data_IF_620608235332
#
_entry.id   IF_620608235332
#
_cell.length_a   1.000
_cell.length_b   1.000
_cell.length_c   1.000
_cell.angle_alpha   90.00
_cell.angle_beta   90.00
_cell.angle_gamma   90.00
#
_symmetry.space_group_name_H-M   'P 1'
#
loop_
_entity.id
_entity.type
_entity.pdbx_description
1 polymer ?
#
# COMPACT_ATOMS: atom_id res chain seq x y z
N UNK A 1 13.78 -30.99 2.25
CA UNK A 1 13.42 -31.32 4.08
C UNK A 1 13.50 -30.67 4.55
N UNK A 2 12.82 -29.79 5.75
CA UNK A 2 12.87 -29.48 6.79
C UNK A 2 13.57 -29.85 7.79
N UNK A 3 14.79 -29.44 8.06
CA UNK A 3 15.59 -29.24 9.34
C UNK A 3 15.48 -27.96 10.10
N UNK A 4 16.56 -27.93 11.18
CA UNK A 4 16.94 -26.72 12.18
C UNK A 4 17.55 -25.49 10.81
N UNK A 5 18.69 -26.39 10.00
CA UNK A 5 19.79 -25.51 9.12
C UNK A 5 18.64 -24.83 8.18
N UNK A 6 18.03 -26.08 7.73
CA UNK A 6 16.74 -25.44 6.07
C UNK A 6 16.03 -24.03 6.59
N UNK A 7 15.45 -24.54 7.74
CA UNK A 7 14.95 -23.54 8.82
C UNK A 7 15.42 -22.03 8.84
N UNK A 8 17.03 -21.94 9.60
CA UNK A 8 17.68 -20.74 9.61
C UNK A 8 18.39 -20.26 8.13
N UNK A 9 18.67 -21.14 7.30
CA UNK A 9 18.38 -20.17 5.52
C UNK A 9 17.16 -19.81 5.30
N UNK A 10 15.84 -20.19 5.14
CA UNK A 10 14.91 -19.35 5.02
C UNK A 10 14.47 -18.18 5.63
N UNK A 11 14.92 -18.09 7.27
CA UNK A 11 14.55 -16.98 8.14
C UNK A 11 16.01 -15.85 7.67
N UNK A 12 16.91 -16.36 7.92
CA UNK A 12 18.31 -15.52 6.81
C UNK A 12 17.80 -14.60 5.66
N UNK A 13 17.40 -15.65 4.44
CA UNK A 13 16.49 -15.18 3.23
C UNK A 13 15.69 -14.19 3.67
N UNK A 14 14.52 -14.05 4.71
CA UNK A 14 13.30 -13.50 4.83
C UNK A 14 13.51 -12.24 5.88
N UNK A 15 14.30 -12.24 6.42
CA UNK A 15 14.98 -11.30 7.27
C UNK A 15 16.41 -10.15 7.31
N UNK A 16 16.68 -10.94 6.55
CA UNK A 16 18.19 -10.16 6.37
C UNK A 16 19.01 -10.30 7.63
N UNK A 17 19.73 -9.04 7.66
CA UNK A 17 20.11 -8.72 9.26
C UNK A 17 19.38 -8.46 10.63
N UNK A 18 19.18 -9.55 11.16
CA UNK A 18 17.89 -9.76 12.33
C UNK A 18 18.47 -9.69 13.40
N UNK A 19 19.67 -8.51 13.97
CA UNK A 19 20.40 -8.77 15.85
C UNK A 19 19.37 -7.91 16.47
N UNK A 20 19.19 -8.93 17.13
CA UNK A 20 17.63 -8.85 18.52
C UNK A 20 16.68 -7.88 18.31
N UNK A 21 16.18 -8.59 17.24
CA UNK A 21 14.67 -8.28 16.98
C UNK A 21 13.95 -9.04 18.08
N UNK A 22 12.54 -8.61 18.52
CA UNK A 22 11.63 -8.87 19.30
C UNK A 22 10.59 -10.00 17.90
N UNK A 23 9.76 -10.66 17.99
CA UNK A 23 8.97 -11.50 17.38
C UNK A 23 7.90 -12.23 18.49
N UNK A 24 6.77 -12.07 17.82
CA UNK A 24 5.70 -12.67 17.88
C UNK A 24 4.98 -14.02 17.31
N UNK A 25 5.23 -14.89 17.81
CA UNK A 25 4.92 -16.32 16.98
C UNK A 25 3.56 -16.20 17.50
N UNK A 26 2.42 -16.49 16.26
CA UNK A 26 1.09 -16.84 16.05
C UNK A 26 1.19 -18.54 16.66
N UNK A 27 0.70 -19.33 17.49
CA UNK A 27 0.95 -20.46 17.93
C UNK A 27 -0.71 -21.17 17.88
N UNK A 28 -1.60 -22.10 17.31
CA UNK A 28 -2.57 -22.28 17.29
C UNK A 28 -3.03 -23.91 18.45
N UNK A 29 -1.46 -24.60 18.33
CA UNK A 29 -1.42 -25.65 19.12
C UNK A 29 -1.73 -27.03 17.99
N UNK A 30 -1.96 -26.84 16.32
CA UNK A 30 -1.45 -27.73 15.59
C UNK A 30 0.02 -27.91 15.07
N UNK A 31 0.48 -28.94 14.75
CA UNK A 31 1.67 -29.35 14.08
C UNK A 31 2.42 -27.99 13.22
N UNK A 32 1.52 -27.39 12.28
CA UNK A 32 2.66 -26.11 11.76
C UNK A 32 3.21 -25.38 12.76
N UNK A 33 1.91 -24.89 13.54
CA UNK A 33 2.61 -23.62 14.80
C UNK A 33 3.36 -24.25 16.18
N UNK A 34 3.36 -25.35 15.96
CA UNK A 34 3.48 -26.09 17.11
C UNK A 34 5.54 -26.44 16.80
N UNK A 35 5.91 -26.57 15.52
CA UNK A 35 7.17 -26.93 14.87
C UNK A 35 7.56 -25.50 14.53
N UNK A 36 7.07 -24.63 14.56
CA UNK A 36 7.56 -22.71 14.12
C UNK A 36 7.93 -22.34 15.27
N UNK A 37 7.25 -22.90 16.23
CA UNK A 37 7.43 -22.41 17.69
C UNK A 37 8.67 -23.07 18.05
N UNK A 38 8.90 -24.47 17.92
CA UNK A 38 10.20 -25.27 18.38
C UNK A 38 11.43 -24.86 17.76
N UNK A 39 11.37 -24.89 16.32
CA UNK A 39 12.61 -24.46 15.60
C UNK A 39 13.10 -22.71 15.90
N UNK A 40 11.87 -21.61 16.37
CA UNK A 40 12.23 -20.40 16.59
C UNK A 40 13.03 -20.26 18.40
N UNK A 41 12.42 -21.34 19.17
CA UNK A 41 12.72 -21.47 20.35
C UNK A 41 14.50 -22.22 19.93
N UNK A 42 14.11 -23.23 19.41
CA UNK A 42 15.70 -23.53 19.50
C UNK A 42 17.07 -22.18 18.95
N UNK A 43 17.00 -21.72 17.87
CA UNK A 43 17.28 -20.50 17.15
C UNK A 43 17.50 -19.87 18.27
N UNK A 44 16.47 -19.09 18.68
CA UNK A 44 16.69 -18.16 19.81
C UNK A 44 17.99 -18.73 21.32
N UNK A 45 17.70 -19.88 21.31
CA UNK A 45 18.54 -21.06 22.40
C UNK A 45 20.11 -20.85 21.84
N UNK A 46 20.58 -20.85 20.73
CA UNK A 46 21.77 -20.84 20.11
C UNK A 46 22.59 -19.94 19.69
N UNK A 47 21.74 -19.12 19.14
CA UNK A 47 22.35 -17.83 18.37
C UNK A 47 22.59 -16.00 19.19
N UNK A 48 20.73 -16.03 20.02
CA UNK A 48 20.80 -15.14 21.02
C UNK A 48 20.39 -13.85 20.31
N UNK A 49 20.01 -14.04 18.98
CA UNK A 49 19.34 -13.14 17.81
C UNK A 49 18.33 -12.74 17.65
N UNK A 50 17.36 -13.17 18.07
CA UNK A 50 15.66 -13.14 18.34
C UNK A 50 15.55 -13.43 20.40
N UNK A 51 14.51 -12.39 20.76
CA UNK A 51 13.45 -12.47 21.53
C UNK A 51 12.54 -13.01 21.30
N UNK A 52 11.79 -13.85 21.30
CA UNK A 52 10.68 -14.69 21.13
C UNK A 52 9.52 -14.33 22.15
N UNK A 53 8.16 -14.43 21.68
CA UNK A 53 7.01 -14.78 23.04
C UNK A 53 6.22 -15.19 21.58
N UNK A 54 5.36 -15.95 22.07
CA UNK A 54 4.07 -16.23 21.88
C UNK A 54 2.50 -15.86 21.97
N UNK A 55 1.61 -16.29 21.07
CA UNK A 55 0.29 -15.66 21.25
C UNK A 55 -0.45 -16.77 20.57
N UNK A 56 -1.71 -17.38 21.62
CA UNK A 56 -3.01 -18.24 21.01
C UNK A 56 -3.75 -17.63 21.11
N UNK A 57 -4.72 -17.71 20.75
CA UNK A 57 -6.75 -17.30 20.42
C UNK A 57 -7.04 -18.83 20.68
N UNK A 58 -7.74 -18.61 21.93
CA UNK A 58 -8.91 -19.95 21.88
C UNK A 58 -10.02 -19.22 21.25
N UNK A 59 -10.80 -19.88 20.65
CA UNK A 59 -11.74 -19.15 20.03
C UNK A 59 -13.48 -19.31 20.50
N UNK A 60 -12.99 -20.73 21.51
CA UNK A 60 -13.87 -21.41 21.96
C UNK A 60 -14.99 -21.73 20.68
N UNK A 61 -14.71 -22.48 19.62
CA UNK A 61 -15.55 -23.17 18.72
C UNK A 61 -15.91 -24.22 18.36
N UNK A 62 -14.73 -25.52 19.19
CA UNK A 62 -14.68 -26.67 19.17
C UNK A 62 -14.89 -26.98 20.93
N UNK A 63 -15.01 -26.20 21.46
CA UNK A 63 -15.91 -26.79 23.28
C UNK A 63 -14.42 -26.69 23.71
N UNK A 64 -14.21 -28.11 24.07
CA UNK A 64 -13.25 -28.51 24.63
C UNK A 64 -11.89 -28.73 24.10
N UNK A 65 -11.94 -28.95 23.12
CA UNK A 65 -10.97 -29.27 22.12
C UNK A 65 -10.31 -28.01 22.13
N UNK A 66 -11.17 -27.27 21.69
CA UNK A 66 -10.09 -25.53 21.63
C UNK A 66 -9.20 -25.48 23.19
N UNK A 67 -9.68 -25.70 24.32
CA UNK A 67 -9.32 -25.40 25.95
C UNK A 67 -7.99 -26.43 26.04
N UNK A 68 -8.50 -27.86 25.08
CA UNK A 68 -7.14 -28.35 25.31
C UNK A 68 -6.37 -27.98 24.44
N UNK A 69 -6.38 -27.49 23.16
CA UNK A 69 -5.29 -26.66 22.28
C UNK A 69 -4.59 -25.55 23.04
N UNK A 70 -5.44 -24.72 24.05
CA UNK A 70 -5.04 -23.99 24.04
C UNK A 70 -4.06 -24.65 25.69
N UNK A 71 -4.12 -25.50 26.68
CA UNK A 71 -3.32 -26.06 27.54
C UNK A 71 -2.29 -26.55 26.84
N UNK A 72 -1.91 -27.19 25.78
CA UNK A 72 -0.40 -27.75 24.73
C UNK A 72 -0.04 -26.87 24.88
N UNK A 73 -0.28 -25.20 24.15
CA UNK A 73 0.33 -24.60 24.46
C UNK A 73 1.10 -23.59 25.33
N UNK A 74 0.09 -23.41 26.14
CA UNK A 74 0.75 -23.20 27.89
C UNK A 74 1.43 -24.23 28.01
N UNK A 75 1.36 -25.46 28.25
CA UNK A 75 2.45 -26.77 28.81
C UNK A 75 4.20 -26.37 28.20
N UNK A 76 3.56 -26.63 26.58
CA UNK A 76 5.03 -26.30 25.85
C UNK A 76 5.68 -24.92 26.58
N UNK A 77 5.04 -23.73 26.66
CA UNK A 77 5.46 -22.37 26.92
C UNK A 77 6.02 -22.66 28.31
N UNK A 78 5.51 -22.82 29.05
CA UNK A 78 5.86 -22.80 30.51
C UNK A 78 7.23 -23.79 30.51
N UNK A 79 7.22 -24.89 29.94
CA UNK A 79 8.28 -25.89 30.17
C UNK A 79 9.45 -24.88 29.55
N UNK A 80 9.38 -24.24 28.38
CA UNK A 80 10.39 -23.59 27.86
C UNK A 80 10.96 -22.33 27.98
N UNK A 81 10.13 -21.98 29.24
CA UNK A 81 10.40 -20.37 29.49
C UNK A 81 9.85 -19.08 28.58
N UNK A 82 8.91 -19.61 27.50
CA UNK A 82 8.54 -18.39 26.57
C UNK A 82 7.47 -17.79 27.24
N UNK A 83 7.63 -16.50 27.02
CA UNK A 83 6.38 -15.62 27.13
C UNK A 83 5.11 -15.93 26.23
N UNK A 84 3.89 -16.17 26.79
CA UNK A 84 2.90 -16.45 26.28
C UNK A 84 1.97 -15.42 26.78
N UNK A 85 0.78 -14.87 25.48
CA UNK A 85 -0.09 -14.40 25.62
C UNK A 85 -1.37 -14.79 25.29
N UNK A 86 -2.27 -15.42 26.23
CA UNK A 86 -3.25 -16.25 25.56
C UNK A 86 -4.66 -15.11 25.39
N UNK A 87 -5.64 -15.07 24.10
CA UNK A 87 -7.25 -14.82 24.47
C UNK A 87 -8.01 -15.67 24.01
N UNK A 88 -8.49 -15.43 25.29
CA UNK A 88 -10.34 -16.51 25.01
C UNK A 88 -11.27 -15.57 24.46
N UNK A 89 -11.53 -15.56 23.58
CA UNK A 89 -12.95 -15.53 22.96
C UNK A 89 -14.18 -15.34 24.00
N UNK A 90 -15.32 -13.89 23.91
CA UNK A 90 -16.02 -14.60 24.78
C UNK A 90 -17.40 -13.73 23.98
N UNK A 91 -18.65 -13.15 24.97
CA UNK A 91 -19.42 -12.85 24.21
C UNK A 91 -19.25 -11.55 23.94
N UNK A 92 -18.22 -10.69 24.48
CA UNK A 92 -18.02 -9.33 23.93
C UNK A 92 -17.73 -9.08 22.43
N UNK A 93 -17.15 -10.29 22.26
CA UNK A 93 -16.06 -9.94 20.61
C UNK A 93 -17.14 -10.38 19.60
N UNK A 94 -18.42 -10.28 19.76
CA UNK A 94 -19.77 -9.94 18.50
C UNK A 94 -19.36 -10.55 17.59
N UNK A 95 -19.16 -12.30 17.37
CA UNK A 95 -19.41 -13.20 16.38
C UNK A 95 -20.75 -12.99 15.88
N UNK A 96 -20.31 -13.14 14.79
CA UNK A 96 -21.21 -12.62 13.26
C UNK A 96 -21.82 -14.06 13.37
N UNK A 97 -23.45 -13.67 13.59
CA UNK A 97 -24.89 -14.76 13.63
C UNK A 97 -25.02 -15.06 11.67
N UNK A 98 -24.52 -14.62 11.24
CA UNK A 98 -24.72 -14.08 9.61
C UNK A 98 -23.79 -13.87 9.56
N UNK A 99 -22.65 -14.62 8.14
CA UNK A 99 -21.47 -13.90 8.24
C UNK A 99 -20.28 -14.97 8.05
N UNK A 100 -18.85 -14.42 7.47
CA UNK A 100 -17.58 -15.49 7.14
C UNK A 100 -17.20 -15.49 9.21
N UNK A 101 -17.43 -16.47 9.66
CA UNK A 101 -16.47 -16.70 10.96
C UNK A 101 -15.36 -16.78 10.42
N UNK A 102 -14.57 -16.69 9.63
CA UNK A 102 -12.87 -17.47 9.11
C UNK A 102 -12.88 -15.70 8.91
N UNK A 103 -13.39 -14.65 8.38
CA UNK A 103 -13.28 -13.41 8.42
C UNK A 103 -13.36 -12.75 9.64
N UNK A 104 -14.01 -12.54 10.60
CA UNK A 104 -14.01 -12.28 12.15
C UNK A 104 -13.05 -12.55 12.84
N UNK A 105 -12.80 -14.16 12.67
CA UNK A 105 -11.57 -14.57 13.41
C UNK A 105 -10.20 -14.56 12.97
N UNK A 106 -9.94 -14.22 11.79
CA UNK A 106 -8.89 -13.22 11.43
C UNK A 106 -8.74 -11.67 11.73
N UNK A 107 -9.63 -11.12 11.54
CA UNK A 107 -9.70 -9.81 12.28
C UNK A 107 -9.44 -9.62 13.57
N UNK A 108 -10.20 -10.87 14.41
CA UNK A 108 -9.93 -10.51 15.84
C UNK A 108 -8.49 -11.17 16.15
N UNK A 109 -7.88 -11.81 15.47
CA UNK A 109 -7.00 -12.87 15.49
C UNK A 109 -5.46 -11.65 15.22
N UNK A 110 -5.52 -10.44 13.69
CA UNK A 110 -4.28 -9.40 13.65
C UNK A 110 -4.81 -8.83 14.80
N UNK A 111 -5.64 -8.22 15.17
CA UNK A 111 -6.06 -7.33 16.43
C UNK A 111 -5.14 -7.53 17.44
N UNK A 112 -5.76 -8.62 17.84
CA UNK A 112 -4.64 -9.01 19.21
C UNK A 112 -3.25 -9.15 18.95
N UNK A 113 -2.80 -9.58 18.02
CA UNK A 113 -1.56 -9.53 17.71
C UNK A 113 -0.50 -7.96 17.72
N UNK A 114 -1.61 -7.25 16.80
CA UNK A 114 -0.46 -5.82 16.68
C UNK A 114 -1.34 -5.20 18.04
N UNK A 115 -1.91 -5.21 18.85
CA UNK A 115 -1.94 -5.34 20.50
C UNK A 115 -0.55 -5.48 21.31
N UNK A 116 -0.49 -6.87 21.31
CA UNK A 116 0.68 -7.32 21.43
C UNK A 116 1.68 -6.19 21.01
N UNK A 117 2.39 -7.08 19.90
CA UNK A 117 3.36 -5.49 19.40
C UNK A 117 3.24 -4.41 19.94
N UNK A 118 2.21 -3.65 19.87
CA UNK A 118 2.63 -2.39 20.28
C UNK A 118 3.14 -1.86 21.97
N UNK A 119 2.25 -3.21 22.60
CA UNK A 119 2.43 -3.03 24.57
C UNK A 119 4.33 -3.27 24.45
N UNK A 120 4.43 -4.29 23.86
CA UNK A 120 5.69 -4.97 23.89
C UNK A 120 7.05 -4.92 23.19
N UNK A 121 6.94 -3.48 22.08
CA UNK A 121 7.58 -3.04 21.26
C UNK A 121 8.03 -4.25 20.52
N UNK A 122 7.16 -5.31 19.70
CA UNK A 122 7.31 -6.51 18.95
C UNK A 122 7.59 -6.18 17.33
N UNK A 123 8.44 -6.25 17.09
CA UNK A 123 8.46 -5.72 15.45
C UNK A 123 7.83 -7.01 14.34
N UNK A 124 7.97 -7.66 15.00
CA UNK A 124 7.40 -8.74 13.67
C UNK A 124 6.64 -9.99 14.12
N UNK A 125 5.61 -10.53 13.53
CA UNK A 125 4.40 -11.42 13.14
C UNK A 125 4.90 -12.92 13.22
N UNK A 126 5.44 -13.91 13.60
CA UNK A 126 5.88 -14.96 12.48
C UNK A 126 4.40 -16.13 12.67
N UNK A 127 3.73 -16.40 11.13
CA UNK A 127 2.92 -17.60 11.29
C UNK A 127 3.12 -18.41 10.37
N UNK A 128 2.85 -19.70 10.67
CA UNK A 128 3.13 -20.99 10.34
C UNK A 128 2.73 -21.46 9.04
N UNK A 129 2.65 -20.57 7.75
CA UNK A 129 1.89 -21.13 7.00
C UNK A 129 3.24 -21.45 5.97
N UNK A 130 2.78 -23.03 5.01
CA UNK A 130 3.76 -23.32 4.68
C UNK A 130 3.14 -23.63 2.75
N UNK A 131 4.18 -24.58 1.97
CA UNK A 131 4.13 -24.61 1.01
C UNK A 131 2.52 -25.05 0.52
N UNK A 132 2.03 -26.60 0.74
CA UNK A 132 0.30 -26.65 0.81
C UNK A 132 -0.19 -25.50 0.89
N UNK A 133 -0.28 -24.25 1.88
CA UNK A 133 -1.20 -22.91 1.89
C UNK A 133 -0.32 -22.66 0.32
N UNK A 134 0.39 -22.38 -0.17
CA UNK A 134 0.80 -21.96 -1.09
C UNK A 134 -0.03 -22.18 -2.42
N UNK A 135 -0.07 -23.46 -2.56
CA UNK A 135 -0.97 -24.25 -3.92
C UNK A 135 -2.56 -23.86 -3.29
N UNK A 136 -2.80 -24.31 -2.12
CA UNK A 136 -4.37 -23.65 -2.22
C UNK A 136 -4.58 -22.06 -2.38
N UNK A 137 -3.93 -21.17 -2.09
CA UNK A 137 -3.88 -19.42 -2.47
C UNK A 137 -3.72 -19.65 -3.87
N UNK A 138 -2.71 -20.13 -4.79
CA UNK A 138 -2.40 -20.30 -6.29
C UNK A 138 -3.28 -20.60 -7.07
N UNK A 139 -4.38 -21.90 -6.66
CA UNK A 139 -5.48 -22.32 -7.08
C UNK A 139 -6.68 -21.19 -7.13
N UNK A 140 -6.86 -21.16 -5.43
CA UNK A 140 -8.05 -19.53 -5.18
C UNK A 140 -7.84 -18.39 -6.37
N UNK A 141 -6.49 -17.99 -6.37
CA UNK A 141 -6.08 -16.83 -7.29
C UNK A 141 -6.39 -16.89 -8.79
N UNK A 142 -6.07 -18.08 -9.22
CA UNK A 142 -6.34 -18.93 -10.48
C UNK A 142 -7.44 -18.39 -10.80
N UNK A 143 -8.33 -19.32 -10.05
CA UNK A 143 -10.12 -19.46 -10.59
C UNK A 143 -10.74 -18.29 -10.20
N UNK A 144 -10.12 -17.24 -9.64
CA UNK A 144 -10.54 -15.46 -9.79
C UNK A 144 -9.95 -14.84 -11.13
N UNK A 145 -9.03 -15.45 -12.05
CA UNK A 145 -8.41 -14.75 -12.51
C UNK A 145 -7.75 -13.77 -12.31
N UNK A 146 -7.02 -14.20 -11.19
CA UNK A 146 -5.16 -13.23 -10.85
C UNK A 146 -4.46 -13.03 -11.69
N UNK A 147 -4.25 -11.55 -12.12
CA UNK A 147 -3.02 -11.41 -12.94
C UNK A 147 -1.76 -11.65 -12.00
N UNK A 148 -0.20 -11.31 -12.23
CA UNK A 148 0.71 -12.31 -11.66
C UNK A 148 1.10 -12.04 -10.32
N UNK A 149 0.59 -11.14 -10.08
CA UNK A 149 0.79 -10.49 -8.07
C UNK A 149 0.04 -11.79 -7.47
N UNK A 150 -1.25 -11.51 -7.87
CA UNK A 150 -2.46 -12.92 -7.37
C UNK A 150 -1.39 -14.18 -7.80
N UNK A 151 -0.77 -14.87 -8.26
CA UNK A 151 -0.57 -15.84 -8.85
C UNK A 151 0.74 -16.39 -8.09
N UNK A 152 1.85 -15.05 -7.83
CA UNK A 152 2.87 -15.59 -6.99
C UNK A 152 2.86 -15.55 -5.52
N UNK A 153 1.53 -16.00 -5.13
CA UNK A 153 0.69 -16.55 -3.77
C UNK A 153 1.09 -15.75 -2.30
N UNK A 154 1.52 -16.44 -1.45
CA UNK A 154 1.82 -15.63 -0.44
C UNK A 154 3.01 -15.28 -0.15
N UNK A 155 3.32 -13.84 0.69
CA UNK A 155 4.57 -13.54 0.14
C UNK A 155 5.22 -13.97 1.75
N UNK A 156 6.34 -14.24 1.94
CA UNK A 156 7.46 -14.70 2.79
C UNK A 156 7.83 -13.39 4.43
N UNK A 157 7.19 -12.53 3.21
CA UNK A 157 7.59 -11.03 4.37
C UNK A 157 6.68 -9.90 3.50
N UNK A 158 5.67 -10.23 4.62
CA UNK A 158 4.66 -8.70 4.43
C UNK A 158 4.25 -7.81 5.32
N UNK A 159 4.23 -6.28 5.43
CA UNK A 159 3.81 -5.94 6.89
C UNK A 159 4.14 -6.24 7.79
N UNK A 160 5.55 -6.48 8.06
CA UNK A 160 6.02 -7.09 9.15
C UNK A 160 5.60 -8.48 10.16
N UNK A 161 4.92 -9.28 8.96
CA UNK A 161 4.62 -10.76 8.99
C UNK A 161 5.18 -11.72 8.28
N UNK A 162 6.02 -12.07 9.55
CA UNK A 162 6.76 -13.55 8.69
C UNK A 162 6.39 -15.01 8.18
N UNK A 163 7.02 -15.34 7.38
CA UNK A 163 6.08 -16.64 7.08
C UNK A 163 7.79 -17.80 6.80
N UNK A 164 8.18 -18.20 7.81
CA UNK A 164 9.45 -19.06 7.42
C UNK A 164 9.35 -20.38 7.27
N UNK A 165 8.05 -21.00 6.83
CA UNK A 165 7.73 -22.73 6.80
C UNK A 165 6.99 -22.50 5.05
N UNK A 166 7.23 -21.36 4.61
CA UNK A 166 6.24 -21.48 3.36
C UNK A 166 7.07 -22.39 2.08
N UNK A 167 8.25 -22.44 2.17
CA UNK A 167 9.59 -23.00 1.41
C UNK A 167 8.91 -24.62 1.62
N UNK A 168 8.72 -25.24 2.96
CA UNK A 168 8.39 -26.64 3.67
C UNK A 168 7.09 -27.53 3.46
N UNK A 169 6.78 -28.51 2.60
CA UNK A 169 5.54 -29.14 2.57
C UNK A 169 5.26 -29.38 4.20
N UNK A 170 4.08 -29.80 4.13
CA UNK A 170 2.85 -30.50 5.35
C UNK A 170 3.83 -31.61 6.14
N UNK A 171 3.67 -32.67 4.77
CA UNK A 171 4.98 -33.87 5.69
C UNK A 171 6.10 -33.48 5.78
N UNK A 172 6.83 -32.34 5.40
CA UNK A 172 7.75 -32.74 6.12
C UNK A 172 7.95 -31.57 7.09
N UNK A 173 6.85 -31.23 7.50
CA UNK A 173 6.45 -30.17 9.22
C UNK A 173 6.10 -31.65 10.33
N UNK A 174 4.96 -32.61 9.50
CA UNK A 174 4.90 -33.32 10.48
C UNK A 174 5.89 -34.77 10.79
N UNK A 175 7.07 -34.95 9.60
CA UNK A 175 8.07 -35.90 9.69
C UNK A 175 8.79 -35.19 11.18
N UNK A 176 8.87 -33.49 10.94
CA UNK A 176 10.09 -33.07 11.81
C UNK A 176 9.25 -32.74 13.19
N UNK A 177 8.10 -32.77 13.05
CA UNK A 177 7.46 -33.01 14.74
C UNK A 177 7.46 -33.77 15.56
N UNK A 178 7.32 -35.62 14.56
CA UNK A 178 7.59 -36.70 14.81
C UNK A 178 8.92 -36.65 15.28
N UNK A 179 9.81 -36.93 14.47
CA UNK A 179 11.15 -36.79 14.52
C UNK A 179 12.05 -36.34 16.15
N UNK A 180 11.73 -34.90 16.39
CA UNK A 180 12.37 -34.21 17.19
C UNK A 180 10.99 -34.31 18.88
N UNK A 181 9.96 -34.92 18.75
CA UNK A 181 8.51 -35.04 19.70
C UNK A 181 8.26 -33.84 20.13
N UNK A 182 7.85 -33.04 18.81
CA UNK A 182 7.41 -31.48 18.84
C UNK A 182 5.90 -32.25 19.12
N UNK A 183 5.05 -31.87 20.94
CA UNK A 183 3.73 -32.26 21.05
C UNK A 183 3.54 -31.21 20.19
N UNK A 184 2.01 -31.81 19.88
CA UNK A 184 0.89 -30.77 18.58
C UNK A 184 -0.75 -31.92 18.84
N UNK A 185 -1.78 -31.02 18.78
CA UNK A 185 -2.99 -31.78 18.43
C UNK A 185 -3.52 -31.44 16.59
N UNK A 186 -4.19 -32.49 16.57
CA UNK A 186 -4.84 -32.52 15.29
C UNK A 186 -5.94 -31.72 15.15
N UNK A 187 -6.43 -30.71 14.09
CA UNK A 187 -7.92 -29.97 13.92
C UNK A 187 -8.57 -30.63 12.81
N UNK A 188 -9.27 -31.83 13.81
CA UNK A 188 -11.02 -32.72 13.23
C UNK A 188 -11.81 -31.74 12.00
N UNK A 189 -11.71 -30.84 12.22
CA UNK A 189 -12.87 -29.60 11.17
C UNK A 189 -12.13 -29.31 10.13
N UNK A 190 -10.87 -29.81 9.86
CA UNK A 190 -9.64 -29.56 8.35
C UNK A 190 -10.52 -30.48 6.95
N UNK A 191 -11.02 -32.10 7.95
CA UNK A 191 -11.69 -32.57 7.13
C UNK A 191 -13.24 -32.04 6.37
N UNK A 192 -13.83 -30.88 6.35
CA UNK A 192 -15.01 -30.38 5.87
C UNK A 192 -14.84 -29.77 4.46
N UNK A 193 -15.40 -30.10 3.66
CA UNK A 193 -15.33 -29.70 2.49
C UNK A 193 -16.35 -28.32 2.24
N UNK A 194 -16.63 -27.50 3.25
CA UNK A 194 -17.59 -26.38 2.97
C UNK A 194 -17.39 -25.16 2.26
N UNK A 195 -16.09 -25.11 2.26
CA UNK A 195 -15.38 -24.00 1.76
C UNK A 195 -14.01 -24.25 0.58
N UNK A 196 -13.82 -23.39 -0.43
CA UNK A 196 -13.26 -24.00 -1.59
C UNK A 196 -11.77 -24.29 -1.02
N UNK A 197 -11.31 -23.39 -0.30
CA UNK A 197 -10.13 -23.94 0.50
C UNK A 197 -9.47 -25.13 0.99
N UNK A 198 -11.00 -25.74 1.17
CA UNK A 198 -10.65 -27.41 2.08
C UNK A 198 -11.20 -28.02 0.75
N UNK A 199 -12.27 -27.76 -0.38
CA UNK A 199 -12.02 -28.40 -1.39
C UNK A 199 -11.01 -28.75 -2.35
N UNK A 200 -10.05 -27.50 -2.32
CA UNK A 200 -8.58 -27.63 -2.95
C UNK A 200 -8.04 -28.55 -2.25
N UNK A 201 -7.76 -28.57 -0.70
CA UNK A 201 -6.60 -29.20 -0.10
C UNK A 201 -7.35 -30.57 0.24
N UNK A 202 -8.28 -30.93 0.27
CA UNK A 202 -8.97 -32.19 0.41
C UNK A 202 -9.11 -33.11 -0.99
N UNK A 203 -9.30 -32.47 -1.51
CA UNK A 203 -10.02 -33.08 -3.24
C UNK A 203 -9.26 -32.88 -4.03
N UNK A 204 -8.42 -31.64 -4.78
CA UNK A 204 -8.12 -31.14 -6.21
C UNK A 204 -6.24 -31.57 -5.84
N UNK A 205 -5.51 -31.24 -4.77
CA UNK A 205 -4.39 -31.26 -4.28
C UNK A 205 -4.09 -32.94 -4.12
N UNK A 206 -4.85 -33.66 -3.63
CA UNK A 206 -3.85 -35.38 -3.56
C UNK A 206 -4.00 -35.81 -4.87
N UNK A 207 -5.47 -35.36 -5.87
CA UNK A 207 -5.20 -36.04 -6.97
C UNK A 207 -4.56 -35.59 -7.71
N UNK A 208 -3.66 -34.42 -7.70
CA UNK A 208 -2.55 -34.08 -8.33
C UNK A 208 -1.43 -34.27 -8.22
N UNK A 209 -0.92 -34.80 -6.97
CA UNK A 209 0.27 -35.39 -6.40
C UNK A 209 -0.15 -36.95 -6.91
N UNK A 210 -0.95 -37.82 -6.87
CA UNK A 210 -1.54 -38.89 -7.35
C UNK A 210 -0.63 -39.06 -8.79
N UNK A 211 -1.08 -37.96 -9.84
CA UNK A 211 -0.50 -37.98 -11.13
C UNK A 211 0.46 -37.84 -11.36
N UNK A 212 1.35 -36.81 -10.36
CA UNK A 212 2.87 -36.95 -10.50
C UNK A 212 3.30 -36.80 -9.02
N UNK A 213 4.54 -37.78 -8.01
CA UNK A 213 4.55 -37.41 -7.24
C UNK A 213 5.39 -36.60 -6.83
N UNK A 214 6.44 -35.58 -7.98
CA UNK A 214 7.20 -34.64 -8.07
C UNK A 214 6.12 -32.97 -7.73
N UNK A 215 4.67 -33.43 -7.99
CA UNK A 215 3.87 -32.21 -8.52
C UNK A 215 4.47 -31.18 -7.44
N UNK A 216 4.48 -31.54 -6.38
CA UNK A 216 4.55 -30.18 -4.94
C UNK A 216 6.15 -29.65 -5.28
N UNK A 217 7.27 -30.57 -5.53
CA UNK A 217 8.33 -29.64 -5.52
C UNK A 217 8.33 -28.95 -7.38
N UNK A 218 7.55 -29.68 -8.33
CA UNK A 218 7.60 -28.96 -9.12
C UNK A 218 6.96 -27.55 -9.46
N UNK A 219 5.51 -27.15 -8.86
CA UNK A 219 4.90 -26.78 -8.14
C UNK A 219 5.83 -25.30 -7.23
N UNK A 220 6.36 -25.71 -6.75
CA UNK A 220 7.21 -24.58 -5.85
C UNK A 220 8.56 -24.09 -6.60
N UNK A 221 8.98 -24.97 -7.57
CA UNK A 221 9.59 -24.35 -8.22
C UNK A 221 9.22 -23.53 -9.59
N UNK A 222 8.07 -23.45 -9.90
CA UNK A 222 7.35 -22.93 -10.90
C UNK A 222 6.86 -21.49 -10.14
N UNK A 223 6.40 -21.46 -8.78
CA UNK A 223 5.52 -20.54 -8.03
C UNK A 223 7.20 -19.26 -7.80
N UNK A 224 8.20 -19.65 -7.50
CA UNK A 224 9.47 -19.18 -7.46
C UNK A 224 9.81 -18.62 -8.96
N UNK A 225 9.73 -18.86 -9.88
CA UNK A 225 10.06 -18.39 -11.50
C UNK A 225 8.67 -16.84 -11.91
N UNK A 226 7.61 -17.43 -10.96
CA UNK A 226 6.20 -16.28 -10.92
C UNK A 226 6.69 -15.20 -9.90
N UNK A 227 6.94 -15.83 -8.65
CA UNK A 227 7.58 -14.44 -7.44
C UNK A 227 8.73 -13.83 -8.37
N UNK A 228 8.86 -14.02 -8.48
CA UNK A 228 11.32 -13.96 -9.20
C UNK A 228 10.70 -12.81 -10.41
N UNK A 229 8.97 -13.27 -11.27
CA UNK A 229 9.27 -12.61 -12.25
C UNK A 229 8.00 -11.16 -11.68
N UNK A 230 7.05 -11.24 -10.86
CA UNK A 230 6.53 -10.39 -10.43
C UNK A 230 7.42 -9.20 -9.75
N UNK A 231 8.77 -9.76 -8.55
CA UNK A 231 9.41 -9.00 -7.91
C UNK A 231 10.00 -8.15 -9.64
N UNK A 232 10.15 -8.22 -10.09
CA UNK A 232 11.11 -7.80 -11.42
C UNK A 232 10.41 -6.48 -11.85
N UNK A 233 9.54 -7.01 -12.41
CA UNK A 233 8.03 -6.32 -12.70
C UNK A 233 7.62 -4.98 -11.71
N UNK A 234 7.83 -5.13 -10.66
CA UNK A 234 7.52 -4.27 -9.55
C UNK A 234 9.09 -3.40 -9.36
N UNK A 235 10.13 -3.93 -8.91
CA UNK A 235 11.24 -2.69 -9.28
C UNK A 235 11.56 -2.53 -10.33
N UNK A 236 10.99 -2.92 -11.67
CA UNK A 236 10.78 -1.73 -12.59
C UNK A 236 9.97 -0.71 -12.58
N UNK A 237 8.94 -0.85 -12.31
CA UNK A 237 7.61 0.30 -12.16
C UNK A 237 8.33 1.02 -10.72
N UNK A 238 8.60 0.63 -9.84
CA UNK A 238 9.78 1.65 -8.65
C UNK A 238 10.29 2.37 -9.41
N UNK A 239 11.03 1.91 -9.81
CA UNK A 239 12.31 2.64 -10.85
C UNK A 239 11.64 3.56 -12.01
N UNK A 240 10.87 3.57 -12.22
CA UNK A 240 9.87 4.43 -13.33
C UNK A 240 9.73 5.37 -12.50
N UNK A 241 8.48 4.50 -11.31
CA UNK A 241 8.26 6.42 -10.72
C UNK A 241 9.46 6.84 -10.20
N UNK A 242 10.35 6.50 -9.67
CA UNK A 242 11.88 7.44 -9.17
C UNK A 242 12.42 8.27 -10.15
N UNK A 243 12.19 7.74 -11.33
CA UNK A 243 13.15 8.04 -12.39
C UNK A 243 12.00 9.66 -13.02
N UNK A 244 10.54 9.17 -13.12
CA UNK A 244 10.01 9.93 -13.50
C UNK A 244 8.33 10.44 -13.32
N UNK A 245 8.46 10.17 -12.03
CA UNK A 245 7.15 10.71 -11.14
C UNK A 245 7.82 12.01 -10.32
N UNK A 246 7.06 13.27 -10.40
CA UNK A 246 7.34 14.44 -10.18
C UNK A 246 6.17 14.46 -8.81
N UNK A 247 7.03 14.99 -7.13
CA UNK A 247 6.34 15.14 -6.38
C UNK A 247 6.23 16.61 -6.24
N UNK A 248 5.35 17.25 -5.55
CA UNK A 248 4.73 17.88 -5.36
C UNK A 248 3.35 18.46 -4.07
N UNK A 249 4.62 18.36 -3.13
CA UNK A 249 3.27 18.19 -1.91
C UNK A 249 3.29 17.17 -1.80
N UNK A 250 1.99 16.11 -2.04
CA UNK A 250 1.19 15.21 -1.64
C UNK A 250 0.71 14.91 -3.04
N UNK A 251 0.99 15.52 -4.34
CA UNK A 251 0.43 15.31 -5.13
C UNK A 251 1.75 14.46 -5.53
N UNK A 252 1.84 13.04 -6.72
CA UNK A 252 2.72 12.71 -7.39
C UNK A 252 2.01 12.39 -9.49
N UNK A 253 2.56 13.47 -10.19
CA UNK A 253 2.62 13.34 -11.48
C UNK A 253 3.26 12.67 -12.17
N UNK A 254 3.08 12.15 -13.40
CA UNK A 254 4.07 11.57 -14.20
C UNK A 254 3.39 11.99 -15.79
N UNK A 255 4.58 12.60 -16.23
CA UNK A 255 4.59 12.75 -18.03
C UNK A 255 3.32 11.42 -18.34
N UNK A 256 1.99 12.09 -19.15
CA UNK A 256 1.47 11.07 -19.68
C UNK A 256 1.95 10.50 -21.28
N UNK A 257 2.78 11.30 -21.73
CA UNK A 257 3.40 10.59 -22.95
C UNK A 257 4.20 9.34 -22.23
N UNK A 258 5.55 9.53 -21.72
CA UNK A 258 6.11 8.94 -20.89
C UNK A 258 6.00 7.78 -20.39
N UNK A 259 4.72 7.81 -19.99
CA UNK A 259 4.08 6.60 -18.83
C UNK A 259 3.06 5.39 -20.18
N UNK A 260 2.28 6.32 -21.26
CA UNK A 260 2.35 5.84 -22.29
C UNK A 260 2.62 4.89 -23.12
N UNK A 261 4.05 5.09 -23.17
CA UNK A 261 5.45 4.48 -24.17
C UNK A 261 5.75 3.59 -22.95
N UNK A 262 5.64 3.17 -21.95
CA UNK A 262 5.94 1.77 -21.60
C UNK A 262 5.02 0.62 -21.28
N UNK A 263 5.67 -0.26 -21.42
CA UNK A 263 4.88 -1.29 -20.91
C UNK A 263 3.59 -1.73 -20.63
N UNK A 264 2.64 -2.68 -21.60
CA UNK A 264 1.43 -2.23 -20.44
C UNK A 264 1.55 -2.91 -18.98
N UNK A 265 2.46 -3.79 -18.92
CA UNK A 265 2.05 -4.54 -17.54
C UNK A 265 2.52 -3.33 -16.50
N UNK A 266 3.80 -2.98 -16.98
CA UNK A 266 4.30 -1.77 -16.22
C UNK A 266 3.61 -0.72 -15.44
N UNK A 267 2.91 -0.15 -16.64
CA UNK A 267 1.61 1.03 -16.65
C UNK A 267 0.49 0.26 -15.61
N UNK A 268 0.51 -1.10 -15.69
CA UNK A 268 -0.54 -1.73 -14.70
C UNK A 268 0.08 -1.93 -13.27
N UNK A 269 1.33 -1.67 -13.07
CA UNK A 269 2.08 -2.04 -11.77
C UNK A 269 2.46 -0.51 -11.04
N UNK A 270 2.68 0.44 -11.67
CA UNK A 270 2.54 1.78 -11.22
C UNK A 270 0.63 2.27 -10.81
N UNK A 271 0.11 2.08 -11.62
CA UNK A 271 -1.35 2.45 -11.43
C UNK A 271 -1.71 1.86 -10.53
N UNK A 272 -1.42 0.44 -10.04
CA UNK A 272 -2.44 -0.42 -9.09
C UNK A 272 -1.68 -0.34 -7.36
N UNK A 273 -0.32 0.51 -8.07
CA UNK A 273 0.10 0.76 -6.58
C UNK A 273 -0.48 2.00 -5.97
N UNK A 274 -1.50 2.70 -6.61
CA UNK A 274 -2.55 3.79 -6.41
C UNK A 274 -3.87 3.23 -5.84
N UNK A 275 -4.20 1.90 -6.61
CA UNK A 275 -5.36 1.10 -6.50
C UNK A 275 -6.34 1.41 -7.73
N UNK A 276 -5.46 1.75 -8.75
CA UNK A 276 -6.49 2.06 -10.30
C UNK A 276 -5.91 0.53 -10.83
N UNK A 277 -6.48 -0.54 -10.80
CA UNK A 277 -5.69 -1.94 -11.42
C UNK A 277 -6.55 -2.68 -12.13
N UNK A 278 -7.59 -2.10 -12.42
CA UNK A 278 -8.38 -3.18 -13.51
C UNK A 278 -8.07 -2.55 -14.93
N UNK A 279 -7.73 -3.87 -16.01
CA UNK A 279 -7.47 -3.50 -17.32
C UNK A 279 -8.52 -2.27 -17.97
N UNK A 280 -9.76 -2.26 -18.21
CA UNK A 280 -10.74 -1.44 -18.50
C UNK A 280 -10.74 -0.12 -17.87
N UNK A 281 -10.09 0.05 -16.57
CA UNK A 281 -9.87 1.01 -16.01
C UNK A 281 -8.40 2.05 -16.52
N UNK A 282 -7.61 1.55 -16.63
CA UNK A 282 -6.47 1.48 -16.90
C UNK A 282 -6.64 2.01 -18.82
N UNK A 283 -7.59 1.36 -19.45
CA UNK A 283 -7.78 1.36 -20.98
C UNK A 283 -8.54 2.53 -21.24
N UNK A 284 -9.41 2.78 -19.56
CA UNK A 284 -9.98 4.59 -20.03
C UNK A 284 -9.04 5.43 -19.21
N UNK A 285 -8.11 5.56 -18.28
CA UNK A 285 -7.43 6.59 -17.84
C UNK A 285 -6.74 7.29 -19.62
N UNK A 286 -5.70 5.74 -19.84
CA UNK A 286 -4.85 6.99 -21.28
C UNK A 286 -5.82 7.13 -22.17
N UNK A 287 -7.22 6.71 -22.30
CA UNK A 287 -7.98 7.03 -23.31
C UNK A 287 -8.74 8.79 -23.22
N UNK A 288 -8.53 8.77 -21.78
CA UNK A 288 -9.38 10.19 -21.17
C UNK A 288 -8.99 10.91 -21.86
N UNK A 289 -9.99 12.08 -22.10
CA UNK A 289 -9.69 13.79 -22.44
C UNK A 289 -8.97 14.70 -20.93
N UNK A 290 -8.39 15.48 -21.39
CA UNK A 290 -8.17 16.81 -20.31
C UNK A 290 -8.68 17.17 -19.46
N UNK A 291 -8.78 16.97 -17.96
CA UNK A 291 -10.05 17.87 -17.05
C UNK A 291 -10.85 16.24 -16.48
N UNK A 292 -10.79 14.91 -16.89
CA UNK A 292 -11.45 13.97 -16.10
C UNK A 292 -10.81 13.30 -14.92
N UNK A 293 -11.47 13.13 -14.30
CA UNK A 293 -11.20 12.61 -12.65
C UNK A 293 -11.40 11.47 -12.73
N UNK A 294 -10.52 10.42 -12.19
CA UNK A 294 -10.86 9.17 -11.79
C UNK A 294 -10.57 8.81 -9.91
N UNK A 295 -11.35 8.25 -9.68
CA UNK A 295 -11.58 8.03 -8.02
C UNK A 295 -11.80 6.96 -7.52
N UNK A 296 -10.72 5.93 -6.58
CA UNK A 296 -11.18 4.83 -5.80
C UNK A 296 -11.26 5.30 -4.38
N UNK A 297 -11.17 4.21 -3.33
CA UNK A 297 -10.99 4.46 -1.61
C UNK A 297 -10.28 5.83 -1.73
N UNK A 298 -8.81 5.65 -1.52
CA UNK A 298 -7.75 5.59 -1.11
C UNK A 298 -7.10 7.69 -1.91
N UNK A 299 -7.56 7.38 -3.25
CA UNK A 299 -6.67 7.95 -4.29
C UNK A 299 -7.50 8.55 -5.32
N UNK A 300 -7.47 10.26 -6.23
CA UNK A 300 -7.62 10.36 -7.11
C UNK A 300 -6.53 10.48 -8.04
N UNK A 301 -7.30 10.42 -9.17
CA UNK A 301 -6.48 10.29 -10.62
C UNK A 301 -6.91 11.37 -11.30
N UNK A 302 -6.39 12.55 -11.20
CA UNK A 302 -6.62 13.56 -12.82
C UNK A 302 -5.87 13.39 -14.37
N UNK A 303 -6.49 13.43 -15.42
CA UNK A 303 -5.72 13.81 -16.39
C UNK A 303 -5.69 15.11 -16.84
N UNK A 304 -4.25 15.52 -17.01
CA UNK A 304 -4.06 17.04 -17.57
C UNK A 304 -3.59 17.04 -18.65
N UNK A 305 -3.32 18.11 -19.59
CA UNK A 305 -2.62 18.45 -20.52
C UNK A 305 -1.66 17.86 -20.85
N UNK A 306 -0.24 17.34 -20.23
CA UNK A 306 0.89 16.85 -19.99
C UNK A 306 1.09 15.82 -19.36
N UNK A 307 0.02 15.81 -18.52
CA UNK A 307 0.32 15.07 -17.14
C UNK A 307 -0.58 14.11 -16.40
N UNK A 308 -0.43 13.02 -16.09
CA UNK A 308 -1.54 12.16 -15.05
C UNK A 308 -0.92 12.52 -13.75
N UNK A 309 -2.18 13.31 -12.73
CA UNK A 309 -1.83 13.96 -11.28
C UNK A 309 -2.76 12.49 -10.42
N UNK A 310 -1.81 11.98 -9.76
CA UNK A 310 -2.67 11.40 -8.46
C UNK A 310 -1.93 12.20 -7.10
N UNK A 311 -3.18 11.91 -6.28
CA UNK A 311 -3.46 12.32 -5.21
C UNK A 311 -4.14 11.40 -3.94
N UNK A 312 -4.06 11.60 -2.76
CA UNK A 312 -4.92 11.23 -1.77
C UNK A 312 -5.93 12.02 -1.74
N UNK A 313 -7.02 11.41 -1.33
CA UNK A 313 -8.69 11.87 -1.23
C UNK A 313 -9.05 12.73 0.25
N UNK A 314 -8.10 11.99 1.23
CA UNK A 314 -8.53 12.99 2.85
C UNK A 314 -7.62 13.98 2.85
N UNK A 315 -6.92 14.77 2.15
CA UNK A 315 -6.30 16.10 2.37
C UNK A 315 -7.12 16.83 2.45
N UNK A 316 -7.15 18.12 3.88
CA UNK A 316 -7.37 19.42 3.63
C UNK A 316 -6.54 19.63 2.76
N UNK A 317 -7.04 20.38 2.05
CA UNK A 317 -6.15 21.80 1.15
C UNK A 317 -5.78 22.36 2.04
N UNK A 318 -4.44 22.35 2.61
CA UNK A 318 -3.74 23.87 3.40
C UNK A 318 -3.76 25.05 2.27
N UNK A 319 -4.80 25.77 2.62
CA UNK A 319 -4.91 26.93 1.77
C UNK A 319 -3.70 27.82 2.23
N UNK A 320 -2.58 27.77 1.88
CA UNK A 320 -1.09 28.45 1.98
C UNK A 320 -1.17 29.68 0.91
N UNK A 321 -2.62 30.17 0.28
CA UNK A 321 -2.52 31.04 -0.62
C UNK A 321 -2.11 32.54 -0.21
N UNK A 322 -1.06 33.10 -0.12
CA UNK A 322 -0.70 34.69 0.01
C UNK A 322 -1.96 35.60 -0.44
N UNK A 323 -1.89 35.60 0.51
CA UNK A 323 -3.14 37.30 0.09
C UNK A 323 -2.40 38.32 0.20
N UNK A 324 -1.24 38.84 0.56
CA UNK A 324 -0.70 40.10 0.12
C UNK A 324 0.37 40.02 -0.55
N UNK A 325 0.43 41.54 -1.25
CA UNK A 325 1.93 41.36 -2.44
C UNK A 325 2.58 42.56 -1.67
N UNK A 326 3.68 42.68 -1.71
CA UNK A 326 4.74 44.06 -1.55
C UNK A 326 4.77 44.80 -2.57
N UNK A 327 4.70 46.15 -2.88
CA UNK A 327 5.01 46.89 -3.87
C UNK A 327 5.96 47.77 -3.01
N UNK A 328 6.63 48.82 -4.20
CA UNK A 328 7.49 49.87 -4.00
C UNK A 328 7.00 51.06 -4.85
N UNK A 329 7.11 52.30 -4.42
CA UNK A 329 6.31 53.43 -5.25
C UNK A 329 7.62 54.13 -6.04
N UNK A 330 7.81 54.48 -7.45
CA UNK A 330 8.35 55.36 -8.33
C UNK A 330 7.03 57.23 -7.96
N UNK A 331 7.48 57.60 -8.63
CA UNK A 331 7.09 59.27 -8.85
C UNK A 331 5.52 59.12 -9.99
N UNK A 332 5.33 57.79 -10.54
CA UNK A 332 4.43 57.78 -11.65
C UNK A 332 4.06 56.41 -11.48
N UNK A 333 4.66 55.49 -10.89
CA UNK A 333 4.02 54.02 -10.80
C UNK A 333 4.50 53.21 -9.26
N UNK A 334 3.22 52.52 -9.12
CA UNK A 334 3.63 51.33 -8.49
C UNK A 334 4.09 49.76 -9.38
N UNK A 335 5.06 49.43 -8.51
CA UNK A 335 6.12 48.46 -8.71
C UNK A 335 5.97 47.35 -7.83
N UNK A 336 6.08 46.40 -8.41
CA UNK A 336 5.77 45.20 -7.90
C UNK A 336 6.77 43.87 -8.51
N UNK A 337 7.81 43.76 -7.39
CA UNK A 337 8.77 42.95 -7.54
C UNK A 337 8.34 41.73 -7.17
N UNK A 338 8.30 40.39 -7.28
CA UNK A 338 8.47 39.23 -6.49
C UNK A 338 8.95 38.27 -7.65
N UNK A 339 9.97 37.15 -7.07
CA UNK A 339 10.91 36.21 -8.03
C UNK A 339 9.66 35.61 -8.69
N UNK A 340 8.56 34.98 -8.21
CA UNK A 340 7.33 34.26 -8.97
C UNK A 340 7.41 35.04 -10.50
N UNK A 341 7.22 36.08 -10.41
CA UNK A 341 6.92 36.91 -11.75
C UNK A 341 7.64 35.90 -12.81
N UNK A 342 6.90 35.90 -14.10
CA UNK A 342 7.76 35.26 -14.79
C UNK A 342 8.54 36.08 -15.66
N UNK A 343 10.04 35.82 -16.30
CA UNK A 343 10.97 36.24 -17.18
C UNK A 343 11.26 37.53 -15.98
N UNK A 344 11.20 37.59 -14.76
CA UNK A 344 11.86 38.33 -13.57
C UNK A 344 11.90 39.85 -13.55
N UNK A 345 10.72 41.10 -14.50
CA UNK A 345 10.65 41.70 -14.91
C UNK A 345 9.56 42.34 -13.84
N UNK A 346 9.65 43.54 -13.32
CA UNK A 346 8.93 43.73 -12.25
C UNK A 346 7.42 44.48 -13.09
N UNK A 347 6.33 44.18 -12.60
CA UNK A 347 5.20 44.72 -12.63
C UNK A 347 4.91 46.49 -12.66
N UNK A 348 4.39 47.14 -13.63
CA UNK A 348 4.54 48.81 -13.46
C UNK A 348 2.83 48.93 -13.64
N UNK A 349 2.20 49.68 -12.67
CA UNK A 349 0.90 49.96 -12.70
C UNK A 349 1.25 51.92 -12.32
N UNK A 350 0.21 52.28 -13.47
CA UNK A 350 0.04 53.81 -13.29
C UNK A 350 -0.69 54.34 -11.96
N UNK A 351 -0.30 54.85 -11.69
CA UNK A 351 -0.66 55.62 -9.67
C UNK A 351 -2.11 56.28 -10.02
N UNK A 352 -2.21 57.04 -11.30
CA UNK A 352 -3.97 57.64 -11.64
C UNK A 352 -4.69 56.48 -11.71
N UNK A 353 -4.65 55.00 -12.06
CA UNK A 353 -5.50 54.12 -12.47
C UNK A 353 -5.52 52.88 -11.41
N UNK A 354 -4.86 53.46 -10.59
CA UNK A 354 -5.11 52.23 -9.32
C UNK A 354 -5.14 52.25 -8.00
N UNK A 355 -5.59 51.64 -7.30
CA UNK A 355 -5.74 51.98 -5.74
C UNK A 355 -5.25 50.88 -4.55
N UNK A 356 -4.28 50.73 -4.37
CA UNK A 356 -3.31 50.13 -3.18
C UNK A 356 -4.62 50.43 -1.91
N UNK A 357 -4.13 49.31 -0.82
CA UNK A 357 -2.94 48.21 -0.71
C UNK A 357 -3.76 47.21 -2.19
N UNK A 358 -2.87 46.00 -2.63
CA UNK A 358 -2.92 45.47 -3.42
C UNK A 358 -2.94 44.01 -2.83
N UNK A 359 -4.04 43.12 -3.30
CA UNK A 359 -4.14 41.50 -2.54
C UNK A 359 -4.49 40.71 -3.57
N UNK A 360 -3.98 39.60 -3.36
CA UNK A 360 -4.00 38.25 -4.01
C UNK A 360 -5.00 37.69 -3.89
N UNK A 361 -6.25 37.04 -4.76
CA UNK A 361 -7.58 36.32 -4.03
C UNK A 361 -7.23 35.12 -5.17
N UNK A 362 -7.85 34.07 -4.72
CA UNK A 362 -8.18 32.75 -5.98
C UNK A 362 -9.44 33.43 -7.38
N UNK A 363 -9.46 32.84 -8.47
CA UNK A 363 -9.78 33.32 -9.59
C UNK A 363 -11.06 32.87 -9.28
N UNK A 364 -12.57 33.71 -9.62
CA UNK A 364 -13.72 33.93 -9.58
C UNK A 364 -14.14 32.92 -10.99
N UNK A 365 -15.77 32.28 -10.73
CA UNK A 365 -16.18 32.06 -12.01
C UNK A 365 -16.84 34.30 -12.81
N UNK A 366 -16.29 34.41 -14.10
CA UNK A 366 -16.47 35.46 -14.24
C UNK A 366 -15.41 36.61 -15.06
N UNK A 367 -14.25 36.34 -13.82
CA UNK A 367 -13.33 37.15 -14.13
C UNK A 367 -12.57 37.23 -15.35
N UNK A 368 -12.49 38.68 -15.36
CA UNK A 368 -12.28 39.42 -17.07
C UNK A 368 -10.80 40.09 -16.50
N UNK A 369 -9.74 39.65 -18.03
CA UNK A 369 -9.01 41.01 -17.66
C UNK A 369 -8.35 41.30 -19.47
N UNK A 370 -7.69 42.45 -19.76
CA UNK A 370 -7.04 42.85 -20.85
C UNK A 370 -5.77 42.06 -20.59
N UNK A 371 -4.90 40.78 -21.05
CA UNK A 371 -3.56 40.65 -21.29
C UNK A 371 -2.68 41.65 -21.81
N UNK A 372 -1.68 41.80 -21.17
CA UNK A 372 -0.82 42.97 -21.97
C UNK A 372 -0.17 42.35 -22.76
N UNK A 373 -0.27 43.07 -24.00
CA UNK A 373 0.39 42.86 -25.46
C UNK A 373 -0.74 41.94 -26.36
N UNK A 374 -2.12 42.20 -25.46
CA UNK A 374 -3.20 41.27 -26.43
C UNK A 374 -4.19 42.57 -26.77
N UNK A 375 -4.71 42.47 -27.61
CA UNK A 375 -6.26 43.31 -28.15
C UNK A 375 -7.45 42.33 -27.91
N UNK A 376 -7.97 43.65 -26.64
CA UNK A 376 -9.23 43.22 -26.52
C UNK A 376 -9.31 42.09 -24.44
N UNK A 377 -10.73 42.19 -23.80
CA UNK A 377 -10.64 41.81 -23.02
C UNK A 377 -10.75 39.82 -22.91
N UNK A 378 -10.39 39.26 -21.90
CA UNK A 378 -10.63 37.79 -21.91
C UNK A 378 -10.57 37.01 -20.45
N UNK A 379 -11.53 35.95 -20.80
CA UNK A 379 -12.21 35.13 -19.33
C UNK A 379 -10.81 34.61 -18.81
N UNK A 380 -10.64 34.82 -17.46
CA UNK A 380 -9.41 34.27 -17.09
C UNK A 380 -9.41 32.61 -17.12
N UNK A 381 -10.72 31.98 -17.06
CA UNK A 381 -10.32 30.14 -17.48
C UNK A 381 -10.14 30.11 -18.96
N UNK A 382 -10.39 31.00 -19.59
CA UNK A 382 -10.23 30.76 -21.09
C UNK A 382 -8.70 31.35 -21.05
N UNK A 383 -7.73 32.04 -20.67
CA UNK A 383 -6.61 32.45 -21.02
C UNK A 383 -5.63 31.59 -20.17
N UNK A 384 -6.10 30.99 -18.71
CA UNK A 384 -5.46 30.11 -18.57
C UNK A 384 -5.01 28.77 -18.98
N UNK A 385 -6.62 28.49 -20.26
CA UNK A 385 -6.56 26.93 -21.05
C UNK A 385 -6.02 27.74 -21.95
N UNK A 386 -5.49 28.75 -22.66
CA UNK A 386 -4.99 29.30 -23.53
C UNK A 386 -3.23 28.88 -23.25
N UNK A 387 -3.15 29.44 -22.37
CA UNK A 387 -1.74 29.11 -21.63
C UNK A 387 -1.22 27.70 -21.58
N UNK A 388 -1.97 26.67 -21.16
CA UNK A 388 -2.03 25.42 -21.01
C UNK A 388 -1.29 25.02 -19.85
N UNK A 389 -1.99 26.26 -18.91
CA UNK A 389 -1.48 26.07 -17.47
C UNK A 389 -1.93 24.98 -16.51
N UNK A 390 -1.17 23.82 -16.24
CA UNK A 390 -1.65 22.69 -15.92
C UNK A 390 -2.74 23.24 -14.79
N UNK A 391 -3.40 21.96 -13.89
CA UNK A 391 -4.39 22.03 -13.50
C UNK A 391 -3.46 22.16 -11.24
N UNK A 392 -2.30 21.61 -11.19
CA UNK A 392 -1.46 22.21 -10.42
C UNK A 392 -1.11 23.38 -10.10
N UNK A 393 -0.31 23.97 -11.30
CA UNK A 393 -0.16 25.28 -11.14
C UNK A 393 -0.96 26.64 -10.78
N UNK A 394 -2.07 25.77 -11.45
CA UNK A 394 -3.68 26.83 -11.05
C UNK A 394 -4.21 27.34 -9.78
N UNK A 395 -3.55 26.43 -8.94
CA UNK A 395 -3.51 26.11 -7.94
C UNK A 395 -2.81 27.56 -6.96
N UNK A 396 -1.87 27.92 -7.70
CA UNK A 396 -0.88 29.10 -7.21
C UNK A 396 -0.74 30.19 -7.92
N UNK A 397 -1.63 30.15 -9.03
CA UNK A 397 -1.88 31.50 -9.41
C UNK A 397 -2.92 32.24 -8.78
N UNK A 398 -3.29 33.30 -8.52
CA UNK A 398 -3.66 34.58 -8.37
C UNK A 398 -4.43 35.44 -8.78
N UNK A 399 -5.18 36.36 -8.46
CA UNK A 399 -5.47 37.52 -9.39
C UNK A 399 -5.43 38.46 -8.50
N UNK A 400 -4.67 39.43 -9.04
CA UNK A 400 -4.17 40.59 -8.39
C UNK A 400 -5.02 41.79 -8.66
N UNK A 401 -5.58 42.36 -7.43
CA UNK A 401 -6.75 43.22 -6.95
C UNK A 401 -6.04 44.57 -6.50
N UNK A 402 -6.90 45.91 -7.05
CA UNK A 402 -6.65 46.67 -6.22
C UNK A 402 -7.73 46.71 -4.94
N UNK A 403 -8.23 48.27 -4.22
CA UNK A 403 -9.00 47.99 -3.26
C UNK A 403 -10.42 48.46 -3.80
N UNK A 404 -10.85 48.93 -5.06
CA UNK A 404 -11.62 48.96 -6.13
C UNK A 404 -12.06 47.81 -6.67
N UNK A 405 -11.73 46.28 -6.70
CA UNK A 405 -11.77 45.38 -6.89
C UNK A 405 -11.70 45.03 -8.51
N UNK A 406 -10.68 46.10 -9.30
CA UNK A 406 -9.84 45.91 -10.67
C UNK A 406 -9.08 44.88 -11.04
N UNK A 407 -9.45 44.02 -11.53
CA UNK A 407 -8.26 42.93 -11.93
C UNK A 407 -7.06 44.02 -12.87
N UNK A 408 -5.85 43.30 -11.71
CA UNK A 408 -4.40 44.02 -12.13
C UNK A 408 -3.93 42.97 -13.42
N UNK A 409 -4.08 42.03 -12.84
CA UNK A 409 -3.55 40.69 -13.49
C UNK A 409 -3.79 39.24 -13.45
N UNK A 410 -3.41 38.36 -13.72
CA UNK A 410 -3.17 37.09 -13.36
C UNK A 410 -1.49 36.78 -13.05
N UNK A 411 -1.60 36.66 -11.59
CA UNK A 411 -0.24 36.89 -10.85
C UNK A 411 -0.07 35.01 -10.82
N UNK A 412 1.24 34.82 -11.23
CA UNK A 412 2.48 35.46 -11.20
C UNK A 412 2.84 35.64 -13.09
N UNK A 413 1.51 34.92 -13.71
CA UNK A 413 1.48 35.08 -15.37
C UNK A 413 1.45 36.20 -16.47
N UNK A 414 0.34 37.09 -15.95
CA UNK A 414 0.41 38.29 -17.24
C UNK A 414 -0.07 39.24 -16.46
N UNK A 415 0.46 40.59 -16.66
CA UNK A 415 -0.28 41.90 -16.25
C UNK A 415 -1.58 42.42 -17.32
N UNK A 416 -2.61 43.13 -16.10
CA UNK A 416 -3.66 43.95 -17.13
C UNK A 416 -2.73 45.43 -17.79
N UNK A 417 -3.24 45.05 -19.22
CA UNK A 417 -2.19 46.36 -20.12
C UNK A 417 -3.35 47.27 -19.82
N UNK A 418 -4.38 47.79 -19.27
CA UNK A 418 -5.28 48.72 -19.10
C UNK A 418 -4.56 49.48 -18.02
N UNK A 419 -4.18 49.00 -17.21
CA UNK A 419 -3.44 50.10 -15.81
C UNK A 419 -1.89 50.08 -16.14
N UNK A 420 -1.16 50.11 -17.11
CA UNK A 420 0.24 50.34 -17.19
C UNK A 420 0.24 52.03 -17.51
#
# INVERSE_FOLDING_TARGET
MLSFDSFNEEINKITGDFTQKKILLAVSGGADSMVMLDLFRKRSAEQSDFIISAAHINYKLRGKDSDLDQKLVENYCEKHKIPLSVYSVSEKDNKPENGSIQLWARELRYHFFHQICEENNIEFIATAHHLNDQLETFFINLMRGSGLKGLSGIPANENKILRPLLAFTKEEIYDFAEKNSVPFREDISNKKNDYLRNKIRNLIAPELVKADSNFIQNFSKSLNIIQQSSDFIKQKAEKFIAENGTKTGNYLSFNKKKLAETQDIIKFEILNKFGFGSETEIQKIFSAETGKVFFNKDFSLKIDYTDIIISPKNEEKENNFPTEISFSETEKFYKIEDFRIQNSKPWLFNKEKVFPPFELRKPKEGDIFQPKGMFGKKKISKFLKDEKISSLDREKIGILCDTKGQILGVFPLRQDGRFI
#
